data_IF_836274282387
#
_entry.id   IF_836274282387
#
_cell.length_a   1.000
_cell.length_b   1.000
_cell.length_c   1.000
_cell.angle_alpha   90.00
_cell.angle_beta   90.00
_cell.angle_gamma   90.00
#
_symmetry.space_group_name_H-M   'P 1'
#
loop_
_entity.id
_entity.type
_entity.pdbx_description
1 polymer ?
#
# COMPACT_ATOMS: atom_id res chain seq x y z
N UNK A 1 -3.80 -9.31 -19.68
CA UNK A 1 -4.92 -8.28 -18.29
C UNK A 1 -4.58 -6.71 -18.62
N UNK A 2 -3.81 -6.51 -19.58
CA UNK A 2 -3.20 -4.69 -19.86
C UNK A 2 -4.69 -4.51 -20.53
N UNK A 3 -5.41 -5.50 -21.50
CA UNK A 3 -6.58 -4.60 -21.88
C UNK A 3 -7.85 -4.48 -21.71
N UNK A 4 -7.67 -4.85 -20.23
CA UNK A 4 -8.82 -4.45 -19.31
C UNK A 4 -9.19 -3.09 -18.82
N UNK A 5 -7.97 -2.68 -18.33
CA UNK A 5 -8.06 -1.12 -17.78
C UNK A 5 -8.29 -0.25 -19.07
N UNK A 6 -8.23 -0.42 -19.89
CA UNK A 6 -8.93 0.51 -21.04
C UNK A 6 -10.50 -0.09 -21.53
N UNK A 7 -11.15 -0.50 -21.12
CA UNK A 7 -12.72 -0.86 -21.19
C UNK A 7 -13.06 -0.62 -19.98
N UNK A 8 -12.56 -0.28 -18.38
CA UNK A 8 -13.38 0.69 -17.56
C UNK A 8 -13.24 2.45 -17.35
N UNK A 9 -12.12 2.64 -17.67
CA UNK A 9 -11.64 3.77 -18.22
C UNK A 9 -12.84 5.23 -18.35
N UNK A 10 -13.44 4.24 -19.54
CA UNK A 10 -14.72 5.19 -20.48
C UNK A 10 -15.81 5.24 -19.32
N UNK A 11 -15.75 4.22 -18.62
CA UNK A 11 -17.15 4.17 -17.64
C UNK A 11 -17.17 5.29 -16.23
N UNK A 12 -16.00 6.13 -16.04
CA UNK A 12 -15.63 6.79 -15.09
C UNK A 12 -15.25 8.16 -15.06
N UNK A 13 -15.59 8.71 -16.91
CA UNK A 13 -15.10 10.43 -16.92
C UNK A 13 -13.69 10.39 -16.60
N UNK A 14 -12.63 9.51 -16.47
CA UNK A 14 -10.94 9.42 -16.35
C UNK A 14 -11.23 9.98 -14.99
N UNK A 15 -11.85 10.16 -14.16
CA UNK A 15 -11.67 11.32 -12.50
C UNK A 15 -11.54 9.87 -11.71
N UNK A 16 -10.12 9.99 -11.35
CA UNK A 16 -9.66 8.83 -10.43
C UNK A 16 -9.52 9.53 -9.07
N UNK A 17 -10.72 10.37 -8.68
CA UNK A 17 -11.11 11.02 -7.22
C UNK A 17 -12.46 10.11 -7.26
N UNK A 18 -13.20 9.97 -7.72
CA UNK A 18 -14.80 9.34 -7.93
C UNK A 18 -13.98 7.66 -8.18
N UNK A 19 -13.56 7.00 -8.70
CA UNK A 19 -12.83 5.86 -9.00
C UNK A 19 -12.31 5.76 -7.25
N UNK A 20 -11.66 6.14 -6.63
CA UNK A 20 -11.11 6.05 -5.22
C UNK A 20 -12.46 6.47 -4.33
N UNK A 21 -13.64 7.38 -4.50
CA UNK A 21 -14.22 7.11 -3.44
C UNK A 21 -15.63 5.84 -3.79
N UNK A 22 -15.82 5.46 -4.91
CA UNK A 22 -16.32 4.05 -5.19
C UNK A 22 -15.55 3.06 -4.73
N UNK A 23 -13.74 2.72 -4.48
CA UNK A 23 -13.08 1.80 -4.02
C UNK A 23 -13.56 1.79 -2.73
N UNK A 24 -13.29 2.86 -1.58
CA UNK A 24 -13.14 3.25 -0.44
C UNK A 24 -15.02 2.80 0.07
N UNK A 25 -15.95 2.99 -0.94
CA UNK A 25 -17.69 3.03 0.05
C UNK A 25 -17.26 1.14 0.02
N UNK A 26 -17.14 0.53 -1.19
CA UNK A 26 -17.28 -0.74 -1.29
C UNK A 26 -16.46 -1.12 -0.27
N UNK A 27 -15.37 -0.99 -0.20
CA UNK A 27 -14.54 -1.68 0.50
C UNK A 27 -15.07 -1.53 1.83
N UNK A 28 -15.62 -0.49 2.80
CA UNK A 28 -16.36 0.29 3.54
C UNK A 28 -17.51 -1.59 3.62
N UNK A 29 -18.15 -1.17 3.22
CA UNK A 29 -19.57 -1.74 2.59
C UNK A 29 -19.08 -3.77 2.49
N UNK A 30 -18.15 -3.98 2.29
CA UNK A 30 -17.51 -5.82 1.69
C UNK A 30 -16.86 -5.66 3.55
N UNK A 31 -16.17 -4.85 3.92
CA UNK A 31 -15.48 -5.09 5.45
C UNK A 31 -15.78 -5.29 6.76
N UNK A 32 -17.24 -4.58 6.69
CA UNK A 32 -17.70 -4.13 7.73
C UNK A 32 -18.25 -5.79 8.21
N UNK A 33 -19.14 -6.57 7.58
CA UNK A 33 -19.15 -7.65 7.56
C UNK A 33 -18.90 -8.70 7.45
N UNK A 34 -17.54 -8.83 7.02
CA UNK A 34 -16.56 -9.39 7.25
C UNK A 34 -15.35 -9.00 9.15
N UNK A 35 -15.29 -8.15 8.87
CA UNK A 35 -15.25 -7.90 10.71
C UNK A 35 -15.69 -8.48 11.71
N UNK A 36 -17.29 -8.08 11.76
CA UNK A 36 -18.28 -8.56 12.40
C UNK A 36 -18.43 -9.85 12.73
N UNK A 37 -17.79 -11.26 11.55
CA UNK A 37 -17.89 -12.45 11.26
C UNK A 37 -16.63 -12.90 12.01
N UNK A 38 -15.84 -12.03 11.33
CA UNK A 38 -14.27 -12.92 12.08
C UNK A 38 -13.96 -12.23 13.68
N UNK A 39 -14.34 -11.24 14.18
CA UNK A 39 -13.60 -10.24 15.12
C UNK A 39 -14.83 -10.46 16.28
N UNK A 40 -15.51 -11.39 15.88
CA UNK A 40 -17.23 -10.82 16.78
C UNK A 40 -16.80 -11.20 18.47
N UNK A 41 -15.99 -12.30 18.72
CA UNK A 41 -15.38 -12.56 20.13
C UNK A 41 -14.45 -11.67 20.47
N UNK A 42 -13.60 -10.50 19.56
CA UNK A 42 -12.80 -9.32 20.23
C UNK A 42 -14.26 -8.43 20.24
N UNK A 43 -15.37 -8.36 19.43
CA UNK A 43 -15.37 -6.70 19.74
C UNK A 43 -16.57 -7.36 20.96
N UNK A 44 -16.85 -8.03 21.12
CA UNK A 44 -17.35 -8.35 22.15
C UNK A 44 -16.53 -8.16 24.21
N UNK A 45 -15.48 -8.77 23.88
CA UNK A 45 -14.63 -8.61 25.03
C UNK A 45 -14.27 -7.37 24.62
N UNK A 46 -14.10 -6.39 24.16
CA UNK A 46 -13.92 -4.72 23.90
C UNK A 46 -14.99 -4.23 23.82
N UNK A 47 -16.02 -3.94 24.19
CA UNK A 47 -17.73 -3.23 24.60
C UNK A 47 -17.58 -2.64 25.06
N UNK A 48 -17.46 -2.88 26.68
CA UNK A 48 -17.40 -2.51 27.83
C UNK A 48 -15.70 -1.75 28.55
N UNK A 49 -15.29 -1.83 27.61
CA UNK A 49 -13.41 -1.34 28.06
C UNK A 49 -13.22 -0.71 27.09
N UNK A 50 -12.87 -0.93 26.05
CA UNK A 50 -11.52 -0.41 24.63
C UNK A 50 -12.73 0.56 23.56
N UNK A 51 -13.65 -0.05 23.24
CA UNK A 51 -14.95 0.74 22.45
C UNK A 51 -15.42 1.71 23.24
N UNK A 52 -15.58 1.93 24.62
CA UNK A 52 -15.96 3.44 24.82
C UNK A 52 -14.45 4.24 25.63
N UNK A 53 -13.44 3.99 24.78
CA UNK A 53 -12.03 5.18 25.50
C UNK A 53 -12.30 5.61 24.44
N UNK A 54 -12.14 7.40 24.50
CA UNK A 54 -11.94 8.09 23.85
C UNK A 54 -10.54 8.03 22.72
N UNK A 55 -9.25 7.59 23.76
CA UNK A 55 -8.44 7.60 23.14
C UNK A 55 -8.38 6.46 21.92
N UNK A 56 -9.21 5.67 22.13
CA UNK A 56 -9.42 4.52 21.05
C UNK A 56 -9.64 4.98 20.06
N UNK A 57 -10.47 5.91 19.75
CA UNK A 57 -11.30 6.26 18.81
C UNK A 57 -10.13 7.75 17.98
N UNK A 58 -9.57 8.25 19.22
CA UNK A 58 -8.74 9.21 18.86
C UNK A 58 -7.89 8.67 18.10
N UNK A 59 -6.63 7.19 18.03
CA UNK A 59 -5.69 6.20 17.59
C UNK A 59 -6.27 5.75 16.03
N UNK A 60 -8.08 5.56 16.45
CA UNK A 60 -8.38 4.85 15.28
C UNK A 60 -8.52 6.15 13.94
N UNK A 61 -8.72 7.27 14.85
CA UNK A 61 -8.81 8.35 13.44
C UNK A 61 -7.84 9.17 12.87
N UNK A 62 -6.35 9.27 13.52
CA UNK A 62 -5.59 9.36 13.33
C UNK A 62 -5.18 8.15 12.13
N UNK A 63 -4.78 6.81 12.66
CA UNK A 63 -4.72 5.82 11.55
C UNK A 63 -5.53 5.88 10.28
N UNK A 64 -7.14 6.12 10.70
CA UNK A 64 -7.72 6.19 9.39
C UNK A 64 -7.38 7.59 8.26
N UNK A 65 -6.95 8.64 8.86
CA UNK A 65 -6.34 9.55 8.57
C UNK A 65 -5.35 9.34 7.25
N UNK A 66 -4.29 8.97 8.04
CA UNK A 66 -3.00 8.50 7.16
C UNK A 66 -3.06 6.86 6.21
N UNK A 67 -3.99 6.25 6.89
CA UNK A 67 -4.25 5.24 5.67
C UNK A 67 -5.21 5.26 4.29
N UNK A 68 -6.14 6.91 4.52
CA UNK A 68 -6.49 7.36 3.49
C UNK A 68 -5.45 8.37 2.81
N UNK A 69 -4.80 8.98 3.45
CA UNK A 69 -3.63 9.82 2.75
C UNK A 69 -2.72 8.98 1.84
N UNK A 70 -2.06 7.81 2.35
CA UNK A 70 -1.66 7.12 1.82
C UNK A 70 -2.37 6.17 0.39
N UNK A 71 -2.97 5.93 0.63
CA UNK A 71 -4.45 5.89 -0.66
C UNK A 71 -4.36 7.04 -1.42
N UNK A 72 -4.15 8.09 -1.46
CA UNK A 72 -4.46 8.85 -2.11
C UNK A 72 -3.12 9.09 -3.11
N UNK A 73 -1.63 9.11 -1.83
CA UNK A 73 -0.42 9.44 -2.19
C UNK A 73 0.05 8.19 -3.70
N UNK A 74 -0.48 6.46 -3.10
CA UNK A 74 -0.52 5.60 -4.28
C UNK A 74 -1.43 5.90 -5.51
N UNK A 75 -2.67 6.31 -5.69
CA UNK A 75 -2.79 6.53 -6.65
C UNK A 75 -1.89 7.63 -7.81
N UNK A 76 -1.89 8.67 -7.05
CA UNK A 76 -0.69 10.06 -7.50
C UNK A 76 0.27 9.37 -8.41
N UNK A 77 1.11 8.27 -6.97
CA UNK A 77 2.21 7.54 -7.71
C UNK A 77 1.96 6.41 -8.73
N UNK A 78 1.25 5.91 -8.58
CA UNK A 78 0.65 5.40 -9.74
C UNK A 78 0.70 5.80 -11.51
N UNK A 79 -0.29 7.12 -10.92
CA UNK A 79 -0.44 8.07 -12.54
C UNK A 79 1.41 8.61 -12.57
N UNK A 80 1.66 8.99 -12.18
CA UNK A 80 2.89 9.39 -12.38
C UNK A 80 4.52 8.53 -12.63
N UNK A 81 3.62 7.01 -12.78
CA UNK A 81 4.69 6.61 -13.07
C UNK A 81 4.28 4.97 -13.75
N UNK A 82 4.20 4.05 -13.26
CA UNK A 82 3.04 2.73 -13.73
C UNK A 82 2.77 1.70 -12.35
N UNK A 83 1.92 1.39 -12.82
CA UNK A 83 1.53 0.05 -11.69
C UNK A 83 2.42 -0.74 -11.34
N UNK A 84 3.49 -0.93 -12.31
CA UNK A 84 4.56 -1.96 -12.38
C UNK A 84 5.50 -1.14 -11.21
N UNK A 85 6.28 -0.02 -11.57
CA UNK A 85 6.82 0.77 -11.01
C UNK A 85 6.21 1.21 -9.70
N UNK A 86 5.75 1.53 -9.56
CA UNK A 86 4.58 1.52 -8.28
C UNK A 86 4.85 0.18 -6.85
N UNK A 87 4.44 -1.22 -7.70
CA UNK A 87 4.67 -2.27 -7.37
C UNK A 87 6.45 -2.71 -6.60
N UNK A 88 7.13 -2.35 -7.29
CA UNK A 88 8.62 -2.56 -7.32
C UNK A 88 9.08 -1.86 -6.01
N UNK A 89 8.82 -0.34 -6.19
CA UNK A 89 8.87 0.93 -4.97
C UNK A 89 8.27 0.27 -3.88
N UNK A 90 7.35 0.11 -3.88
CA UNK A 90 6.64 -0.99 -2.66
C UNK A 90 7.61 -2.24 -2.09
N UNK A 91 7.87 -2.82 -2.80
CA UNK A 91 9.01 -4.21 -2.62
C UNK A 91 10.11 -3.52 -1.86
N UNK A 92 10.96 -2.96 -2.53
CA UNK A 92 11.72 -1.84 -1.98
C UNK A 92 11.66 -1.37 -0.34
N UNK A 93 10.36 -0.65 -0.68
CA UNK A 93 9.83 0.28 0.62
C UNK A 93 9.93 -0.97 1.63
N UNK A 94 9.59 -1.65 1.66
CA UNK A 94 9.27 -2.91 2.50
C UNK A 94 10.59 -3.70 2.82
N UNK A 95 11.93 -3.69 1.80
CA UNK A 95 13.16 -4.42 2.12
C UNK A 95 13.71 -3.33 3.36
N UNK A 96 13.91 -2.02 2.84
CA UNK A 96 14.44 -0.64 3.78
C UNK A 96 13.59 -1.05 5.33
N UNK A 97 12.24 -1.05 5.20
CA UNK A 97 11.29 -0.84 6.79
C UNK A 97 11.97 -2.05 7.30
N UNK A 98 12.68 -3.47 6.31
CA UNK A 98 12.82 -4.42 7.58
C UNK A 98 14.58 -4.34 8.01
N UNK A 99 14.99 -3.69 7.09
CA UNK A 99 16.18 -3.26 7.31
C UNK A 99 16.46 -2.43 8.59
N UNK A 100 15.44 -1.15 8.66
CA UNK A 100 15.52 -0.80 9.79
C UNK A 100 15.08 -1.33 10.95
N UNK A 101 14.34 -1.95 10.33
CA UNK A 101 13.52 -2.66 11.84
C UNK A 101 14.60 -3.85 12.64
N UNK A 102 15.96 -4.13 12.17
CA UNK A 102 16.90 -4.81 12.51
C UNK A 102 17.97 -3.85 13.32
N UNK A 103 17.69 -2.90 12.54
CA UNK A 103 19.00 -1.60 13.07
C UNK A 103 18.24 -1.21 14.31
N UNK A 104 16.85 -0.58 14.81
CA UNK A 104 16.33 0.39 15.07
C UNK A 104 15.65 -0.57 16.58
N UNK A 105 14.82 -1.53 16.55
CA UNK A 105 14.79 -2.77 17.02
C UNK A 105 15.49 -3.81 17.39
N UNK A 106 16.77 -4.22 17.37
CA UNK A 106 17.61 -5.21 17.63
C UNK A 106 17.23 -6.21 17.20
N UNK A 107 16.10 -6.84 16.32
CA UNK A 107 15.26 -7.92 16.23
C UNK A 107 16.64 -8.90 15.39
N UNK A 108 16.74 -9.64 15.91
CA UNK A 108 17.98 -10.98 15.37
C UNK A 108 17.63 -10.82 13.72
N UNK A 109 18.71 -10.30 13.10
CA UNK A 109 18.35 -10.94 11.14
C UNK A 109 19.17 -12.55 11.21
N UNK A 110 17.92 -13.34 10.31
CA UNK A 110 18.65 -14.25 10.17
C UNK A 110 19.53 -14.16 8.90
N UNK A 111 20.41 -14.72 8.66
CA UNK A 111 21.43 -15.23 7.35
C UNK A 111 20.18 -14.89 5.75
N UNK A 112 19.77 -15.83 5.47
CA UNK A 112 18.30 -15.83 5.00
C UNK A 112 17.77 -14.62 4.60
N UNK A 113 17.87 -13.98 5.51
CA UNK A 113 16.83 -12.59 5.92
C UNK A 113 17.50 -11.58 5.05
N UNK A 114 18.72 -11.25 6.06
CA UNK A 114 19.57 -10.96 4.95
C UNK A 114 19.60 -10.73 3.34
N UNK A 115 19.77 -11.69 3.42
CA UNK A 115 20.11 -12.16 2.02
C UNK A 115 19.05 -12.17 1.13
N UNK A 116 18.00 -12.42 1.56
CA UNK A 116 17.21 -11.97 0.88
C UNK A 116 16.47 -10.55 0.56
N UNK A 117 17.00 -9.69 1.69
CA UNK A 117 16.83 -8.47 1.94
C UNK A 117 17.85 -7.98 0.96
N UNK A 118 19.00 -8.10 0.54
CA UNK A 118 20.10 -7.87 -0.34
C UNK A 118 19.00 -7.55 -1.54
N UNK A 119 19.21 -9.28 -2.13
CA UNK A 119 18.52 -9.51 -3.32
C UNK A 119 17.20 -8.58 -3.75
N UNK A 120 16.72 -8.73 -3.03
CA UNK A 120 14.97 -7.71 -2.90
C UNK A 120 15.87 -6.48 -3.41
N UNK A 121 16.25 -5.94 -2.57
CA UNK A 121 17.21 -4.30 -2.88
C UNK A 121 17.77 -4.10 -3.96
N UNK A 122 18.41 -5.21 -4.81
CA UNK A 122 19.68 -5.35 -5.70
C UNK A 122 18.54 -5.30 -6.43
N UNK A 123 18.01 -6.30 -6.69
CA UNK A 123 16.87 -6.21 -7.92
C UNK A 123 15.83 -5.14 -8.64
N UNK A 124 15.23 -4.22 -7.63
CA UNK A 124 14.25 -3.29 -7.32
C UNK A 124 15.68 -2.40 -7.86
N UNK A 125 16.94 -1.68 -7.69
CA UNK A 125 17.53 -0.97 -8.35
C UNK A 125 17.93 -1.20 -9.75
N UNK A 126 18.41 -2.59 -10.34
CA UNK A 126 18.26 -2.89 -11.93
C UNK A 126 17.29 -2.77 -12.40
N UNK A 127 16.13 -3.03 -12.14
CA UNK A 127 15.23 -2.87 -12.44
C UNK A 127 15.03 -0.95 -12.75
N UNK A 128 15.24 -0.59 -12.07
CA UNK A 128 15.18 1.03 -11.94
C UNK A 128 16.30 1.87 -12.50
N UNK A 129 17.12 1.29 -12.87
CA UNK A 129 18.44 1.71 -13.52
C UNK A 129 18.12 1.19 -15.48
N UNK A 130 17.28 -0.02 -15.36
CA UNK A 130 17.18 -0.52 -17.20
C UNK A 130 16.00 0.86 -17.15
N UNK A 131 14.89 0.86 -16.24
CA UNK A 131 13.62 2.12 -16.62
C UNK A 131 14.44 3.44 -17.28
N UNK A 132 14.86 3.64 -16.52
CA UNK A 132 15.83 4.97 -16.53
C UNK A 132 16.56 4.86 -17.79
N UNK A 133 17.24 4.09 -18.32
CA UNK A 133 17.81 3.85 -19.68
C UNK A 133 17.01 4.30 -20.45
N UNK A 134 15.73 3.30 -20.86
CA UNK A 134 14.76 3.23 -21.47
C UNK A 134 14.05 4.85 -21.90
N UNK A 135 14.03 5.49 -20.64
CA UNK A 135 13.37 6.56 -20.47
C UNK A 135 13.84 7.78 -21.05
N UNK A 136 15.56 7.41 -21.32
CA UNK A 136 16.33 8.53 -22.04
C UNK A 136 16.51 8.20 -23.30
N UNK A 137 16.72 7.30 -23.71
CA UNK A 137 16.63 6.31 -25.00
C UNK A 137 15.29 6.76 -26.03
N UNK A 138 14.11 7.04 -25.68
CA UNK A 138 13.00 6.94 -25.92
C UNK A 138 12.60 8.80 -26.18
N UNK A 139 13.77 9.66 -25.22
CA UNK A 139 13.72 11.23 -25.03
C UNK A 139 14.45 11.61 -26.43
N UNK A 140 15.06 10.79 -27.29
CA UNK A 140 15.90 11.59 -28.07
C UNK A 140 15.38 11.10 -29.66
N UNK A 141 14.76 10.49 -29.60
CA UNK A 141 13.82 10.29 -30.54
C UNK A 141 12.62 11.19 -30.76
#
# INVERSE_FOLDING_TARGET
>A
MFARKRQILPVVDDNHWKLTYYNNVNASVLFLPMIAFYEWATIIDAFDKQLQSGIFWGAMTVAGFFGFSIGIVTVLQIKATSPLSHNISGTAKAAVQSLMAFAIWKNEPTFLGICGIFTTLGGSLLYTFVKMRENKAGSQK
#
